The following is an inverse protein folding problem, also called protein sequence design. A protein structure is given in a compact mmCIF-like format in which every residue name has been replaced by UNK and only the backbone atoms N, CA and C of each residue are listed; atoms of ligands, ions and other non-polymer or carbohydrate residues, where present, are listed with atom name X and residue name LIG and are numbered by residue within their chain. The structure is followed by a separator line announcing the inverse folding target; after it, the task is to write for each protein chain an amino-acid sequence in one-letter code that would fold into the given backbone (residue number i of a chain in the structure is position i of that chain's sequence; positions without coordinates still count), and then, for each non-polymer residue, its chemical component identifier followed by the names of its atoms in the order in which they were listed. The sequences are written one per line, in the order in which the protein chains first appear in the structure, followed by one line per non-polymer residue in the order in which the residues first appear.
data_IF_478358396277
#
_entry.id   IF_478358396277
#
_cell.length_a   1.000
_cell.length_b   1.000
_cell.length_c   1.000
_cell.angle_alpha   90.00
_cell.angle_beta   90.00
_cell.angle_gamma   90.00
#
_symmetry.space_group_name_H-M   'P 1'
#
loop_
_entity.id
_entity.type
_entity.pdbx_description
1 polymer ?
#
# COMPACT_ATOMS: atom_id res chain seq x y z
N UNK A 1 -22.13 -50.94 -34.02
CA UNK A 1 -20.51 -50.62 -33.75
C UNK A 1 -20.07 -49.30 -33.74
N UNK A 2 -20.97 -48.49 -33.00
CA UNK A 2 -21.25 -47.45 -32.40
C UNK A 2 -21.10 -47.27 -30.69
N UNK A 3 -20.86 -47.96 -29.76
CA UNK A 3 -21.54 -48.34 -28.46
C UNK A 3 -19.66 -47.89 -28.12
N UNK A 4 -19.17 -49.17 -28.67
CA UNK A 4 -17.74 -49.24 -28.86
C UNK A 4 -16.49 -48.26 -28.59
N UNK A 5 -16.88 -47.50 -30.07
CA UNK A 5 -16.45 -46.00 -30.12
C UNK A 5 -16.65 -45.28 -29.19
N UNK A 6 -17.27 -44.77 -28.75
CA UNK A 6 -18.29 -44.13 -27.70
C UNK A 6 -17.53 -44.48 -26.05
N UNK A 7 -17.32 -45.46 -26.00
CA UNK A 7 -17.23 -46.19 -24.90
C UNK A 7 -14.96 -45.90 -24.43
N UNK A 8 -14.49 -46.16 -25.87
CA UNK A 8 -13.09 -45.63 -26.10
C UNK A 8 -13.03 -44.60 -26.29
N UNK A 9 -13.48 -43.72 -25.95
CA UNK A 9 -13.58 -42.14 -26.49
C UNK A 9 -13.52 -41.58 -24.96
N UNK A 10 -14.55 -42.01 -24.02
CA UNK A 10 -14.74 -41.85 -23.00
C UNK A 10 -13.75 -42.59 -21.65
N UNK A 11 -12.84 -43.72 -21.60
CA UNK A 11 -11.85 -44.34 -21.68
C UNK A 11 -10.69 -43.10 -21.98
N UNK A 12 -10.52 -42.74 -22.89
CA UNK A 12 -9.72 -42.11 -23.11
C UNK A 12 -9.56 -40.60 -22.65
N UNK A 13 -10.74 -39.49 -22.85
CA UNK A 13 -11.05 -38.32 -21.52
C UNK A 13 -10.87 -39.01 -20.11
N UNK A 14 -10.80 -40.03 -20.23
CA UNK A 14 -10.82 -40.46 -18.20
C UNK A 14 -8.99 -40.57 -18.17
N UNK A 15 -8.21 -41.29 -18.92
CA UNK A 15 -7.18 -40.93 -19.08
C UNK A 15 -6.35 -39.84 -19.09
N UNK A 16 -7.01 -39.22 -20.07
CA UNK A 16 -6.38 -37.69 -19.89
C UNK A 16 -6.79 -37.08 -18.95
N UNK A 17 -7.96 -36.98 -18.16
CA UNK A 17 -7.88 -36.17 -17.02
C UNK A 17 -7.13 -36.84 -15.67
N UNK A 18 -6.70 -38.12 -15.58
CA UNK A 18 -6.13 -38.73 -14.67
C UNK A 18 -5.03 -38.18 -14.69
N UNK A 19 -4.38 -38.03 -15.98
CA UNK A 19 -2.72 -37.72 -16.52
C UNK A 19 -2.49 -36.27 -15.82
N UNK A 20 -3.86 -35.78 -16.21
CA UNK A 20 -4.01 -33.61 -16.05
C UNK A 20 -3.72 -33.38 -14.16
N UNK A 21 -4.33 -34.86 -13.23
CA UNK A 21 -4.62 -34.09 -11.86
C UNK A 21 -3.31 -34.88 -11.42
N UNK A 22 -2.37 -35.58 -12.00
CA UNK A 22 -1.67 -36.14 -11.22
C UNK A 22 -0.15 -35.74 -11.56
N UNK A 23 -0.14 -34.63 -12.52
CA UNK A 23 1.43 -33.83 -12.87
C UNK A 23 0.36 -32.26 -12.64
N UNK A 24 -0.27 -31.87 -11.73
CA UNK A 24 0.19 -30.35 -11.04
C UNK A 24 1.68 -29.98 -11.35
N UNK A 25 2.35 -29.52 -12.16
CA UNK A 25 3.86 -29.46 -12.23
C UNK A 25 4.37 -28.99 -10.69
N UNK A 26 4.94 -30.18 -10.00
CA UNK A 26 5.63 -29.72 -9.14
C UNK A 26 6.52 -28.34 -9.24
N UNK A 27 7.05 -28.22 -9.78
CA UNK A 27 7.18 -27.02 -10.04
C UNK A 27 6.41 -25.14 -10.31
N UNK A 28 4.75 -25.71 -10.82
CA UNK A 28 3.96 -24.72 -10.32
C UNK A 28 3.72 -24.58 -8.65
N UNK A 29 3.21 -25.89 -8.42
CA UNK A 29 3.18 -25.89 -6.15
C UNK A 29 4.49 -25.02 -5.89
N UNK A 30 5.98 -25.36 -6.42
CA UNK A 30 6.58 -24.87 -5.74
C UNK A 30 6.89 -22.87 -6.11
N UNK A 31 6.20 -22.60 -7.11
CA UNK A 31 6.31 -21.58 -7.43
C UNK A 31 5.01 -20.77 -7.18
N UNK A 32 3.90 -21.78 -6.70
CA UNK A 32 2.47 -20.92 -5.56
C UNK A 32 3.23 -21.04 -4.48
N UNK A 33 4.01 -21.66 -3.87
CA UNK A 33 4.61 -21.83 -2.25
C UNK A 33 5.77 -20.89 -1.96
N UNK A 34 6.46 -20.34 -3.14
CA UNK A 34 7.54 -19.32 -3.16
C UNK A 34 6.72 -17.89 -3.28
N UNK A 35 5.75 -18.09 -3.94
CA UNK A 35 4.90 -16.55 -4.08
C UNK A 35 4.44 -16.24 -2.88
N UNK A 36 3.48 -17.42 -2.36
CA UNK A 36 3.22 -17.33 -0.99
C UNK A 36 4.05 -16.82 0.11
N UNK A 37 4.88 -17.66 -0.03
CA UNK A 37 5.93 -17.07 1.14
C UNK A 37 6.79 -15.50 1.05
N UNK A 38 6.68 -15.21 -0.19
CA UNK A 38 6.90 -13.79 -0.10
C UNK A 38 5.88 -12.74 -0.41
N UNK A 39 4.89 -12.84 -0.67
CA UNK A 39 3.62 -12.41 -0.33
C UNK A 39 3.22 -12.34 1.30
N UNK A 40 3.26 -13.19 2.02
CA UNK A 40 3.43 -13.00 3.39
C UNK A 40 4.07 -12.05 4.10
N UNK A 41 5.63 -12.15 4.11
CA UNK A 41 6.62 -11.63 4.27
C UNK A 41 6.52 -10.24 3.88
N UNK A 42 5.81 -10.21 2.82
CA UNK A 42 5.83 -8.56 1.96
C UNK A 42 4.82 -7.83 2.92
N UNK A 43 3.37 -8.93 3.18
CA UNK A 43 2.70 -8.27 4.21
C UNK A 43 2.59 -7.91 5.30
N UNK A 44 3.78 -8.38 5.89
CA UNK A 44 4.28 -8.44 7.35
C UNK A 44 5.55 -7.08 7.76
N UNK A 45 5.87 -6.74 6.45
CA UNK A 45 6.92 -5.91 6.11
C UNK A 45 5.83 -4.64 6.12
N UNK A 46 5.41 -4.67 5.53
CA UNK A 46 4.24 -3.45 5.31
C UNK A 46 3.08 -3.15 6.29
N UNK A 47 2.87 -4.04 6.89
CA UNK A 47 2.12 -3.62 8.22
C UNK A 47 2.84 -3.38 9.20
N UNK A 48 4.06 -3.69 9.63
CA UNK A 48 5.49 -2.95 10.46
C UNK A 48 5.89 -1.72 10.43
N UNK A 49 5.82 -1.14 8.71
CA UNK A 49 6.13 -0.01 8.38
C UNK A 49 4.56 1.12 8.82
N UNK A 50 3.20 0.43 8.32
CA UNK A 50 2.43 1.53 8.97
C UNK A 50 2.54 1.15 10.27
N UNK A 51 2.37 0.90 11.21
CA UNK A 51 2.25 1.02 12.22
C UNK A 51 3.47 1.83 12.81
N UNK A 52 4.70 1.65 12.59
CA UNK A 52 5.72 2.65 12.71
C UNK A 52 5.37 4.23 12.20
N UNK A 53 5.05 4.80 11.09
CA UNK A 53 4.21 5.75 10.65
C UNK A 53 3.21 5.89 11.88
N UNK A 54 2.21 5.38 12.23
CA UNK A 54 1.03 5.33 13.05
C UNK A 54 1.81 6.13 14.98
N UNK A 55 2.83 5.62 14.94
CA UNK A 55 3.71 5.50 16.06
C UNK A 55 4.59 6.58 16.19
N UNK A 56 5.04 6.99 15.28
CA UNK A 56 5.87 8.31 14.77
C UNK A 56 5.01 9.53 15.02
N UNK A 57 3.58 9.31 14.42
CA UNK A 57 3.03 10.38 13.87
C UNK A 57 2.28 10.43 15.90
N UNK A 58 2.09 9.72 16.83
CA UNK A 58 1.67 9.75 17.89
C UNK A 58 2.50 10.23 18.75
N UNK A 59 4.00 10.61 18.41
CA UNK A 59 5.02 10.81 18.72
C UNK A 59 5.38 12.56 18.39
N UNK A 60 4.96 12.75 17.49
CA UNK A 60 5.65 14.64 16.48
C UNK A 60 4.90 15.18 17.96
N UNK A 61 3.57 15.55 18.33
CA UNK A 61 3.51 16.37 19.70
C UNK A 61 4.42 16.34 20.60
N UNK A 62 5.40 15.80 20.88
CA UNK A 62 6.17 15.68 22.02
C UNK A 62 7.53 16.56 22.09
N UNK A 63 7.64 16.73 20.78
CA UNK A 63 8.86 18.20 20.02
C UNK A 63 8.38 19.28 20.20
N UNK A 64 9.84 20.07 20.61
CA UNK A 64 9.23 21.69 20.75
C UNK A 64 9.69 22.67 19.77
N UNK A 65 10.42 21.86 18.67
CA UNK A 65 10.92 22.37 17.19
C UNK A 65 10.24 21.76 16.05
N UNK A 66 10.37 23.04 15.02
CA UNK A 66 10.54 22.45 13.67
C UNK A 66 11.55 20.72 13.47
N UNK A 67 10.59 19.99 13.06
CA UNK A 67 11.02 18.49 12.54
C UNK A 67 11.82 18.28 11.31
N UNK A 68 10.94 19.41 10.22
CA UNK A 68 11.59 19.20 9.08
C UNK A 68 12.14 20.37 8.64
N UNK A 69 13.14 20.96 8.86
CA UNK A 69 12.99 22.49 8.71
C UNK A 69 13.84 22.65 7.13
N UNK A 70 14.29 21.77 6.59
CA UNK A 70 14.82 21.77 5.61
C UNK A 70 14.00 20.61 4.29
N UNK A 71 12.86 20.39 4.41
CA UNK A 71 11.81 19.48 3.90
C UNK A 71 12.43 18.33 3.34
N UNK A 72 13.77 17.81 3.87
CA UNK A 72 14.30 16.68 3.54
C UNK A 72 13.56 15.42 3.91
N UNK A 73 13.12 15.47 5.00
CA UNK A 73 12.02 14.31 5.47
C UNK A 73 10.37 14.48 4.48
N UNK A 74 9.83 15.38 4.70
CA UNK A 74 9.17 15.31 3.13
C UNK A 74 9.47 14.78 1.99
N UNK A 75 10.31 15.25 1.64
CA UNK A 75 10.58 14.76 -0.02
C UNK A 75 11.09 13.46 0.56
N UNK A 76 11.59 12.65 1.29
CA UNK A 76 11.50 11.32 1.63
C UNK A 76 10.70 10.67 1.85
N UNK A 77 9.57 11.04 2.57
CA UNK A 77 8.31 10.15 2.82
C UNK A 77 7.15 10.11 1.27
N UNK A 78 7.72 11.60 1.17
CA UNK A 78 6.69 11.77 -0.74
C UNK A 78 7.25 10.41 -1.59
N UNK A 79 8.67 10.53 -1.71
CA UNK A 79 9.32 9.55 -2.87
C UNK A 79 8.94 8.38 -2.28
N UNK A 80 8.47 7.80 -0.69
CA UNK A 80 8.41 6.30 -0.54
C UNK A 80 6.52 5.99 -0.37
N UNK A 81 6.19 7.34 -0.40
CA UNK A 81 4.82 7.25 -0.75
C UNK A 81 4.61 7.01 -2.05
N UNK A 82 5.03 7.20 -3.41
CA UNK A 82 4.96 6.85 -4.71
C UNK A 82 5.44 5.59 -4.49
N UNK A 83 6.71 5.08 -4.22
CA UNK A 83 7.05 3.94 -4.37
C UNK A 83 5.92 2.45 -3.97
N UNK A 84 5.21 3.12 -2.80
CA UNK A 84 4.27 2.04 -1.87
C UNK A 84 3.47 2.21 -3.10
N UNK A 85 2.80 2.98 -3.45
CA UNK A 85 1.94 3.58 -5.01
C UNK A 85 2.29 2.05 -5.98
N UNK A 86 3.40 2.65 -6.72
CA UNK A 86 3.42 2.14 -7.69
C UNK A 86 3.91 0.64 -7.35
N UNK A 87 4.31 0.05 -5.91
CA UNK A 87 3.94 -1.42 -5.42
C UNK A 87 2.56 -1.62 -5.35
N UNK A 88 1.22 -1.17 -4.77
CA UNK A 88 -0.15 -1.05 -4.85
C UNK A 88 -0.33 -1.84 -5.91
N UNK A 89 0.02 -0.99 -7.31
CA UNK A 89 -0.46 -1.14 -8.71
C UNK A 89 -0.10 -2.42 -9.23
N UNK A 90 1.20 -2.99 -9.26
CA UNK A 90 1.79 -4.30 -9.51
C UNK A 90 1.46 -5.33 -8.70
N UNK A 91 0.89 -4.97 -7.32
CA UNK A 91 0.29 -6.54 -6.44
C UNK A 91 -1.20 -6.41 -7.19
N UNK A 92 -1.91 -5.40 -7.65
CA UNK A 92 -3.03 -5.27 -8.05
C UNK A 92 -2.98 -6.02 -9.82
N UNK A 93 -2.19 -5.61 -10.54
CA UNK A 93 -2.07 -6.39 -11.82
C UNK A 93 -1.31 -7.68 -11.47
N UNK A 94 -0.82 -8.20 -10.55
CA UNK A 94 -0.33 -9.59 -10.34
C UNK A 94 -1.55 -10.56 -9.90
N UNK A 95 -2.41 -9.94 -8.90
CA UNK A 95 -3.55 -10.54 -8.74
C UNK A 95 -4.52 -10.75 -9.75
N UNK A 96 -4.86 -9.86 -10.41
CA UNK A 96 -6.13 -10.19 -11.59
C UNK A 96 -5.07 -11.11 -13.18
N UNK A 97 -3.61 -11.38 -13.19
CA UNK A 97 -2.65 -11.99 -13.71
C UNK A 97 -3.17 -13.51 -12.94
N UNK A 98 -3.17 -13.48 -12.11
CA UNK A 98 -3.14 -14.65 -11.21
C UNK A 98 -4.97 -15.56 -11.43
N UNK A 99 -5.75 -14.80 -11.74
CA UNK A 99 -7.03 -14.68 -11.33
C UNK A 99 -7.57 -15.29 -13.10
N UNK A 100 -6.95 -14.63 -13.66
CA UNK A 100 -6.70 -15.05 -15.65
C UNK A 100 -6.11 -16.63 -15.57
N UNK A 101 -4.90 -16.95 -14.92
CA UNK A 101 -4.06 -17.99 -14.99
C UNK A 101 -5.35 -19.16 -14.57
N UNK A 102 -5.51 -20.34 -15.78
CA UNK A 102 -6.08 -21.31 -15.65
C UNK A 102 -5.67 -22.51 -14.90
N UNK A 103 -4.56 -22.29 -14.70
CA UNK A 103 -3.86 -23.46 -13.40
C UNK A 103 -3.68 -23.13 -12.27
N UNK A 104 -4.16 -22.24 -11.76
CA UNK A 104 -3.98 -21.95 -10.20
C UNK A 104 -5.46 -22.22 -10.20
N UNK A 105 -6.06 -22.07 -8.74
CA UNK A 105 -6.86 -22.59 -8.26
C UNK A 105 -7.26 -21.55 -7.01
N UNK A 106 -8.96 -21.25 -6.81
CA UNK A 106 -8.94 -20.76 -5.09
C UNK A 106 -8.34 -21.36 -4.00
N UNK A 107 -8.19 -22.51 -3.74
CA UNK A 107 -7.84 -23.16 -3.37
C UNK A 107 -5.59 -23.07 -3.14
N UNK A 108 -5.20 -22.56 -4.25
CA UNK A 108 -4.13 -21.82 -4.30
C UNK A 108 -3.85 -21.16 -3.49
N UNK A 109 -4.95 -20.08 -2.59
CA UNK A 109 -4.78 -18.88 -1.82
C UNK A 109 -4.09 -18.18 -2.31
N UNK A 110 -3.21 -17.40 -3.57
CA UNK A 110 -2.54 -16.43 -4.33
C UNK A 110 -3.49 -15.30 -4.31
N UNK A 111 -4.77 -15.54 -4.85
CA UNK A 111 -5.78 -14.68 -4.52
C UNK A 111 -5.64 -13.81 -3.14
N UNK A 112 -6.33 -14.49 -2.06
CA UNK A 112 -6.40 -13.99 -1.16
C UNK A 112 -4.99 -13.09 -0.62
N UNK A 113 -3.66 -14.05 -1.15
CA UNK A 113 -2.45 -13.29 -0.46
C UNK A 113 -1.99 -12.11 -1.31
N UNK A 114 -2.39 -11.78 -2.20
CA UNK A 114 -2.31 -10.51 -3.45
C UNK A 114 -3.18 -9.51 -2.28
N UNK A 115 -4.58 -9.95 -2.37
CA UNK A 115 -5.63 -9.14 -1.86
C UNK A 115 -5.17 -8.41 -0.34
N UNK A 116 -4.45 -9.50 0.19
CA UNK A 116 -4.26 -8.85 1.69
C UNK A 116 -2.86 -8.04 1.66
N UNK A 117 -2.18 -8.23 1.05
CA UNK A 117 -0.84 -7.40 0.29
C UNK A 117 -1.10 -6.02 -0.25
N UNK A 118 -2.26 -5.78 -0.76
CA UNK A 118 -2.58 -4.78 -1.48
C UNK A 118 -3.04 -4.00 -0.46
N UNK A 119 -3.95 -4.15 0.63
CA UNK A 119 -4.83 -3.61 1.97
C UNK A 119 -3.64 -3.64 2.38
N UNK A 120 -2.48 -4.26 2.88
CA UNK A 120 -1.25 -3.45 3.86
C UNK A 120 -1.16 -2.48 2.78
N UNK A 121 -0.44 -2.55 1.76
CA UNK A 121 0.07 -1.85 0.93
C UNK A 121 -0.85 -0.20 1.06
N UNK A 122 -2.06 -0.46 0.76
CA UNK A 122 -3.12 0.86 0.87
C UNK A 122 -2.94 1.75 2.23
N UNK A 123 -2.95 0.65 3.19
CA UNK A 123 -2.94 1.03 4.34
C UNK A 123 -1.43 1.84 5.25
N UNK A 124 -0.24 1.31 4.68
CA UNK A 124 1.24 2.10 5.05
C UNK A 124 0.96 3.37 3.84
N UNK A 125 0.65 3.40 2.41
CA UNK A 125 0.40 4.28 1.78
C UNK A 125 -0.45 5.81 2.89
N UNK A 126 -1.39 5.11 3.20
CA UNK A 126 -1.99 6.15 4.07
C UNK A 126 -1.58 6.72 5.17
N UNK A 127 -0.59 5.59 5.97
CA UNK A 127 -0.18 6.24 7.26
C UNK A 127 1.37 6.59 6.65
N UNK A 128 1.56 7.04 5.83
CA UNK A 128 2.82 8.10 5.31
C UNK A 128 2.21 9.39 4.76
N UNK A 129 0.95 8.81 4.06
CA UNK A 129 0.22 10.36 3.53
C UNK A 129 -0.16 10.93 5.21
N UNK A 130 -0.77 10.45 6.31
CA UNK A 130 -1.46 10.94 7.77
C UNK A 130 0.56 11.48 8.08
N UNK A 131 1.23 11.04 8.18
CA UNK A 131 2.25 11.54 9.08
C UNK A 131 2.69 12.85 8.22
N UNK A 132 3.19 12.68 6.63
CA UNK A 132 3.26 14.05 6.00
C UNK A 132 2.49 14.97 6.55
N UNK A 133 1.57 15.05 6.38
CA UNK A 133 0.36 16.04 6.77
C UNK A 133 1.07 16.53 8.58
N UNK A 134 1.25 16.10 9.40
CA UNK A 134 1.07 16.14 10.57
C UNK A 134 2.08 16.96 10.94
N UNK A 135 3.50 16.36 10.39
CA UNK A 135 4.84 16.77 10.02
C UNK A 135 5.00 18.23 9.61
N UNK A 136 3.88 18.21 8.47
CA UNK A 136 3.44 20.14 8.13
C UNK A 136 2.98 20.39 8.95
N UNK A 137 2.20 20.31 9.80
CA UNK A 137 1.17 20.95 10.62
C UNK A 137 2.66 21.49 11.50
N UNK A 138 2.73 20.64 12.19
CA UNK A 138 3.92 20.53 13.46
C UNK A 138 4.68 22.09 13.28
N UNK A 139 5.17 21.70 12.04
CA UNK A 139 6.11 22.57 12.09
C UNK A 139 6.05 23.89 11.37
N UNK A 140 5.03 24.22 11.25
CA UNK A 140 3.96 25.68 11.05
C UNK A 140 3.35 26.03 12.15
N UNK A 141 3.53 25.23 13.33
CA UNK A 141 3.22 25.43 14.53
C UNK A 141 4.29 25.61 15.64
N UNK A 142 5.66 25.27 15.42
CA UNK A 142 6.73 25.38 16.17
C UNK A 142 7.63 26.21 15.52
N UNK A 143 7.44 26.82 14.01
CA UNK A 143 7.47 27.34 13.95
C UNK A 143 7.76 29.34 14.38
N UNK A 144 8.95 29.83 14.41
CA UNK A 144 8.89 31.54 15.19
C UNK A 144 7.79 31.97 14.11
N UNK A 145 6.25 32.37 14.59
CA UNK A 145 5.11 33.54 14.42
C UNK A 145 5.97 34.87 14.56
N UNK A 146 6.24 35.37 13.00
CA UNK A 146 5.94 36.78 13.04
C UNK A 146 5.35 37.39 14.03
N UNK A 147 5.98 38.23 15.27
CA UNK A 147 5.05 38.82 15.73
C UNK A 147 5.02 39.92 15.47
N UNK A 148 3.74 40.23 14.52
CA UNK A 148 3.12 41.37 13.68
C UNK A 148 2.29 42.19 15.16
N UNK A 149 1.95 43.68 14.69
CA UNK A 149 0.84 43.95 15.57
C UNK A 149 -0.06 43.56 16.24
N UNK A 150 -0.33 43.66 17.69
CA UNK A 150 -1.50 43.25 17.74
C UNK A 150 -2.60 44.43 18.05
N UNK A 151 -3.17 44.22 17.40
CA UNK A 151 -4.52 45.07 16.91
C UNK A 151 -5.86 45.04 18.36
N UNK A 152 -5.98 45.87 18.84
CA UNK A 152 -6.99 45.79 19.81
C UNK A 152 -8.58 46.04 18.70
N UNK A 153 -9.70 45.52 19.49
CA UNK A 153 -10.58 45.58 18.67
C UNK A 153 -11.22 46.95 17.89
N UNK A 154 -10.48 48.07 19.38
CA UNK A 154 -10.74 49.61 18.91
C UNK A 154 -9.90 49.93 17.74
N UNK A 155 -8.75 49.29 17.22
CA UNK A 155 -7.95 49.78 16.15
C UNK A 155 -8.13 48.90 14.37
N UNK A 156 -9.34 48.62 14.56
CA UNK A 156 -9.61 47.83 13.25
C UNK A 156 -9.15 48.42 12.13
N UNK A 157 -9.56 50.29 11.98
CA UNK A 157 -8.67 51.04 11.10
C UNK A 157 -7.18 51.17 10.96
N UNK A 158 -6.76 51.27 11.88
CA UNK A 158 -5.24 50.87 11.83
C UNK A 158 -5.01 49.41 11.62
N UNK A 159 -5.56 48.62 11.43
CA UNK A 159 -5.29 46.91 10.93
C UNK A 159 -4.90 47.46 9.41
N UNK A 160 -6.71 47.95 9.10
CA UNK A 160 -6.50 47.87 7.26
C UNK A 160 -5.56 48.90 6.76
N UNK A 161 -4.93 49.89 7.44
CA UNK A 161 -4.17 51.10 6.97
C UNK A 161 -2.96 50.00 6.86
N UNK A 162 -2.82 49.27 7.35
CA UNK A 162 -1.49 48.39 7.38
C UNK A 162 -1.45 47.43 6.70
N UNK A 163 -2.91 46.61 6.25
CA UNK A 163 -2.97 45.63 5.32
C UNK A 163 -3.44 45.68 3.52
N UNK A 164 -3.72 47.21 3.82
CA UNK A 164 -4.04 47.86 2.22
C UNK A 164 -2.38 48.76 1.32
N UNK A 165 -1.52 49.32 2.74
CA UNK A 165 -0.57 49.70 2.57
C UNK A 165 -0.58 51.33 1.99
N UNK A 166 -1.77 51.87 3.43
CA UNK A 166 -1.86 53.14 2.93
C UNK A 166 -0.94 53.95 4.37
#
# INVERSE_FOLDING_TARGET
MTTLTRERRELQAFSASVTAGAARSLDLLRDIEITLAWLNRLTGMLRADAEFAESANADLGATACPIDPDDAIQDALENAQREVKALYEILIDKRQAGRDDRRLTEDDGIEAAYTEAIAQAADLHNAIDALRWNIGEHDIDAAPQPKGPIYAAADVDALFDDLLGR
#
